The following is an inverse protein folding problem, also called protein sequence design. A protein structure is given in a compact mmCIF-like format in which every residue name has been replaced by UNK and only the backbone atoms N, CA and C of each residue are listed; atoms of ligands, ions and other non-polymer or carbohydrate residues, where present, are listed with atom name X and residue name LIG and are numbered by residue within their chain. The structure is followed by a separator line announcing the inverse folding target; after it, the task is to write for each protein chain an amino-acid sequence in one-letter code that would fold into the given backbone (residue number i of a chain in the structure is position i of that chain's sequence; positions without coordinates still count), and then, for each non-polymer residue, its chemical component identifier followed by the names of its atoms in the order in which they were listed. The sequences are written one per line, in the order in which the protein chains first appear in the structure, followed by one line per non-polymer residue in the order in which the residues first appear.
data_IF_157294505006
#
_entry.id   IF_157294505006
#
_cell.length_a   1.000
_cell.length_b   1.000
_cell.length_c   1.000
_cell.angle_alpha   90.00
_cell.angle_beta   90.00
_cell.angle_gamma   90.00
#
_symmetry.space_group_name_H-M   'P 1'
#
loop_
_entity.id
_entity.type
_entity.pdbx_description
1 polymer ?
#
# COMPACT_ATOMS: atom_id res chain seq x y z
N UNK A 1 50.41 -28.16 61.52
CA UNK A 1 49.30 -28.24 60.56
C UNK A 1 48.62 -26.81 61.39
N UNK A 2 48.71 -25.74 60.48
CA UNK A 2 47.96 -24.73 60.75
C UNK A 2 47.19 -24.24 59.75
N UNK A 3 46.19 -23.62 59.78
CA UNK A 3 45.50 -23.37 58.86
C UNK A 3 45.00 -21.99 59.34
N UNK A 4 45.37 -20.99 58.52
CA UNK A 4 44.97 -19.21 58.56
C UNK A 4 43.83 -19.76 57.84
N UNK A 5 43.25 -18.93 58.65
CA UNK A 5 41.48 -18.23 57.96
C UNK A 5 42.05 -16.63 57.44
N UNK A 6 42.04 -16.30 56.21
CA UNK A 6 41.95 -14.87 55.96
C UNK A 6 40.42 -14.51 55.93
N UNK A 7 40.28 -13.19 56.22
CA UNK A 7 38.88 -12.44 56.54
C UNK A 7 39.31 -11.40 55.65
N UNK A 8 38.66 -11.47 54.31
CA UNK A 8 38.55 -10.57 53.36
C UNK A 8 37.13 -9.72 53.81
N UNK A 9 37.63 -8.22 53.87
CA UNK A 9 36.61 -6.88 54.19
C UNK A 9 36.15 -6.69 52.71
N UNK A 10 34.99 -6.64 52.81
CA UNK A 10 34.18 -6.28 50.97
C UNK A 10 33.98 -4.82 51.81
N UNK A 11 34.29 -4.08 51.20
CA UNK A 11 33.95 -2.84 51.33
C UNK A 11 32.92 -2.28 49.90
N UNK A 12 32.11 -2.31 50.37
CA UNK A 12 30.82 -1.87 49.32
C UNK A 12 30.59 -0.07 49.11
N UNK A 13 31.10 0.10 48.07
CA UNK A 13 30.82 1.50 47.98
C UNK A 13 29.22 1.98 47.28
N UNK A 14 28.97 2.67 48.19
CA UNK A 14 27.65 3.10 47.33
C UNK A 14 27.79 4.42 46.74
N UNK A 15 27.59 4.74 45.19
CA UNK A 15 27.79 5.14 44.96
C UNK A 15 26.17 6.05 44.94
N UNK A 16 25.70 6.94 45.46
CA UNK A 16 24.78 7.59 44.87
C UNK A 16 24.91 8.58 43.52
N UNK A 17 24.19 8.14 42.85
CA UNK A 17 24.22 8.70 41.68
C UNK A 17 23.03 9.83 41.46
N UNK A 18 23.79 11.16 41.44
CA UNK A 18 22.27 11.95 41.43
C UNK A 18 21.98 12.16 39.73
N UNK A 19 20.61 11.67 39.96
CA UNK A 19 20.46 11.72 38.50
C UNK A 19 19.48 12.98 38.30
N UNK A 20 20.30 14.07 37.26
CA UNK A 20 19.65 15.00 37.09
C UNK A 20 19.06 15.18 36.65
N UNK A 21 17.49 14.63 36.73
CA UNK A 21 16.30 15.05 35.27
C UNK A 21 16.20 16.23 34.68
N UNK A 22 16.88 16.46 33.88
CA UNK A 22 16.55 17.48 32.30
C UNK A 22 14.91 16.95 32.47
N UNK A 23 13.81 17.35 32.86
CA UNK A 23 12.61 18.18 32.65
C UNK A 23 12.69 18.82 31.22
N UNK A 24 13.15 18.47 30.33
CA UNK A 24 12.83 19.37 28.88
C UNK A 24 11.26 20.05 29.04
N UNK A 25 11.04 21.00 28.40
CA UNK A 25 9.67 21.46 28.20
C UNK A 25 8.62 20.64 27.78
N UNK A 26 7.69 20.36 28.85
CA UNK A 26 6.22 19.16 27.90
C UNK A 26 5.99 19.37 26.88
N UNK A 27 5.68 18.76 26.23
CA UNK A 27 5.31 19.01 24.57
C UNK A 27 3.62 19.81 24.72
N UNK A 28 3.85 21.25 23.86
CA UNK A 28 2.90 21.63 24.29
C UNK A 28 1.69 21.03 23.85
N UNK A 29 0.37 21.08 24.59
CA UNK A 29 -0.47 19.93 24.07
C UNK A 29 -1.05 20.04 22.56
N UNK A 30 -0.85 19.21 22.05
CA UNK A 30 -1.15 19.33 19.85
C UNK A 30 -3.11 19.46 20.77
N UNK A 31 -2.78 20.89 19.93
CA UNK A 31 -4.42 21.42 19.90
C UNK A 31 -4.96 20.50 19.23
N UNK A 32 -6.34 20.19 19.16
CA UNK A 32 -7.04 19.68 18.16
C UNK A 32 -7.48 19.85 17.00
N UNK A 33 -6.45 19.68 16.16
CA UNK A 33 -6.71 19.81 14.36
C UNK A 33 -7.54 19.14 14.03
N UNK A 34 -8.56 20.18 13.58
CA UNK A 34 -9.89 19.64 12.85
C UNK A 34 -9.64 19.84 11.60
N UNK A 35 -8.54 19.15 10.90
CA UNK A 35 -8.20 19.24 9.21
C UNK A 35 -9.54 19.18 8.36
N UNK A 36 -9.00 19.95 7.47
CA UNK A 36 -9.90 20.16 6.29
C UNK A 36 -9.27 20.38 5.29
N UNK A 37 -10.04 20.61 3.87
CA UNK A 37 -9.11 20.06 3.01
C UNK A 37 -10.80 20.79 1.64
N UNK A 38 -9.46 22.28 1.00
CA UNK A 38 -10.37 22.59 -0.05
C UNK A 38 -9.81 21.89 -1.61
N UNK A 39 -10.35 21.82 -2.32
CA UNK A 39 -10.17 21.37 -3.58
C UNK A 39 -10.66 22.84 -4.35
N UNK A 40 -9.29 23.08 -5.47
CA UNK A 40 -9.22 23.83 -6.28
C UNK A 40 -9.30 23.79 -7.43
N UNK A 41 -9.74 23.70 -8.88
CA UNK A 41 -9.98 23.30 -10.07
C UNK A 41 -8.12 23.88 -10.94
N UNK A 42 -7.87 22.95 -11.25
CA UNK A 42 -6.05 23.05 -11.79
C UNK A 42 -6.31 22.85 -13.54
N UNK A 43 -5.58 23.72 -14.02
CA UNK A 43 -5.03 22.99 -15.28
C UNK A 43 -4.50 21.48 -15.41
N UNK A 44 -5.50 20.64 -15.89
CA UNK A 44 -5.19 18.97 -16.04
C UNK A 44 -3.56 18.97 -17.16
N UNK A 45 -3.20 18.21 -16.65
CA UNK A 45 -1.91 17.64 -17.39
C UNK A 45 -2.63 16.78 -18.15
N UNK A 46 -1.77 16.42 -19.16
CA UNK A 46 -2.33 15.48 -20.29
C UNK A 46 -0.84 14.35 -19.70
N UNK A 47 -0.88 13.91 -18.32
CA UNK A 47 -0.68 12.72 -17.88
C UNK A 47 -1.25 11.31 -18.30
N UNK A 48 -0.78 10.87 -19.26
CA UNK A 48 -2.02 9.80 -20.38
C UNK A 48 -1.45 8.32 -19.37
N UNK A 49 -2.44 7.91 -18.67
CA UNK A 49 -3.23 7.01 -18.45
C UNK A 49 -2.43 5.73 -18.30
N UNK A 50 -1.32 5.50 -17.57
CA UNK A 50 -0.45 4.71 -16.91
C UNK A 50 -0.73 4.61 -15.58
N UNK A 51 -1.91 4.77 -14.56
CA UNK A 51 -2.04 4.48 -13.48
C UNK A 51 -3.17 3.55 -13.14
N UNK A 52 -2.35 2.29 -12.82
CA UNK A 52 -3.13 1.07 -12.18
C UNK A 52 -2.56 0.54 -11.21
N UNK A 53 -2.07 1.52 -10.38
CA UNK A 53 -1.26 1.77 -9.03
C UNK A 53 -1.26 3.43 -8.47
N UNK A 54 -0.72 3.07 -7.19
CA UNK A 54 -0.37 4.38 -6.56
C UNK A 54 0.80 5.33 -7.43
N UNK A 55 1.17 6.40 -7.35
CA UNK A 55 2.27 7.21 -8.51
C UNK A 55 3.17 6.79 -6.98
N UNK A 56 4.54 6.47 -7.33
CA UNK A 56 5.50 6.12 -6.75
C UNK A 56 6.51 7.03 -7.60
N UNK A 57 7.32 7.80 -7.24
CA UNK A 57 8.07 9.08 -7.00
C UNK A 57 9.40 9.16 -5.86
N UNK A 58 10.27 9.69 -6.49
CA UNK A 58 11.76 10.17 -5.48
C UNK A 58 12.86 11.08 -6.29
N UNK A 59 12.91 11.77 -5.45
CA UNK A 59 14.16 12.94 -6.20
C UNK A 59 15.32 11.80 -6.02
N UNK A 60 16.31 12.01 -7.12
CA UNK A 60 17.51 11.42 -7.61
C UNK A 60 18.56 12.84 -7.70
N UNK A 61 19.07 13.08 -7.05
CA UNK A 61 19.51 14.95 -7.11
C UNK A 61 18.69 15.89 -7.51
N UNK A 62 18.46 16.43 -8.55
CA UNK A 62 18.17 17.38 -8.76
C UNK A 62 17.13 16.86 -10.24
N UNK A 63 17.10 15.57 -10.32
CA UNK A 63 15.72 14.76 -10.80
C UNK A 63 14.76 13.95 -10.32
N UNK A 64 13.73 14.55 -10.19
CA UNK A 64 12.12 14.49 -9.83
C UNK A 64 12.08 12.74 -10.93
N UNK A 65 11.97 11.83 -10.50
CA UNK A 65 11.58 10.44 -10.87
C UNK A 65 10.38 10.23 -10.94
N UNK A 66 9.09 9.41 -11.48
CA UNK A 66 7.99 8.87 -11.32
C UNK A 66 7.83 7.16 -12.01
N UNK A 67 7.29 6.27 -10.90
CA UNK A 67 7.62 5.05 -11.38
C UNK A 67 6.10 4.82 -12.44
N UNK A 68 5.46 5.00 -13.07
CA UNK A 68 3.54 5.05 -13.77
C UNK A 68 3.95 3.63 -13.67
N UNK A 69 2.34 2.79 -13.46
CA UNK A 69 2.71 1.13 -14.27
C UNK A 69 1.07 1.20 -14.51
N UNK A 70 0.32 0.63 -15.49
CA UNK A 70 -1.10 0.32 -16.22
C UNK A 70 -0.80 -1.46 -15.87
N UNK A 71 -2.55 -1.69 -16.08
CA UNK A 71 -2.54 -3.03 -16.46
C UNK A 71 -1.83 -3.58 -17.33
N UNK A 72 -1.61 -5.08 -17.07
CA UNK A 72 -0.66 -5.96 -18.21
C UNK A 72 -1.14 -6.61 -19.45
N UNK A 73 -0.99 -6.43 -20.60
CA UNK A 73 -1.16 -7.06 -21.64
C UNK A 73 -1.50 -8.66 -21.46
N UNK A 74 -1.02 -9.03 -20.45
CA UNK A 74 -1.11 -10.19 -20.34
C UNK A 74 -0.79 -11.18 -19.27
N UNK A 75 -1.48 -10.76 -18.44
CA UNK A 75 -1.49 -11.53 -16.93
C UNK A 75 -1.04 -12.82 -17.02
N UNK A 76 -1.77 -13.63 -17.75
CA UNK A 76 -1.35 -15.09 -17.72
C UNK A 76 0.23 -15.43 -17.75
N UNK A 77 0.37 -14.91 -18.82
CA UNK A 77 1.99 -15.52 -19.01
C UNK A 77 3.01 -14.46 -19.19
N UNK A 78 2.84 -12.94 -18.71
CA UNK A 78 3.76 -12.72 -18.90
C UNK A 78 4.19 -11.62 -17.48
N UNK A 79 5.04 -11.64 -16.90
CA UNK A 79 5.60 -10.67 -15.96
C UNK A 79 4.97 -8.99 -16.80
N UNK A 80 3.97 -8.33 -16.03
CA UNK A 80 3.55 -7.16 -16.16
C UNK A 80 4.38 -6.36 -16.77
N UNK A 81 5.10 -6.10 -17.44
CA UNK A 81 6.16 -5.29 -17.76
C UNK A 81 5.73 -3.48 -17.99
N UNK A 82 4.73 -3.08 -17.34
CA UNK A 82 4.13 -1.54 -17.75
C UNK A 82 4.51 -0.89 -16.41
N UNK A 83 5.28 -1.56 -15.95
CA UNK A 83 6.75 -0.49 -15.32
C UNK A 83 7.06 0.59 -15.87
N UNK A 84 6.91 1.38 -15.84
CA UNK A 84 8.18 2.48 -16.57
C UNK A 84 8.89 3.55 -15.71
N UNK A 85 9.35 3.88 -15.52
CA UNK A 85 10.09 5.41 -15.45
C UNK A 85 10.38 6.31 -16.19
N UNK A 86 9.84 7.38 -15.56
CA UNK A 86 10.26 9.02 -16.49
C UNK A 86 10.53 9.37 -15.37
N UNK A 87 11.64 10.96 -16.23
CA UNK A 87 12.61 11.94 -15.05
C UNK A 87 12.16 13.39 -16.00
N UNK A 88 12.45 14.41 -14.64
CA UNK A 88 12.38 16.04 -15.52
C UNK A 88 13.04 16.57 -14.21
N UNK A 89 13.13 17.64 -14.32
CA UNK A 89 13.78 18.50 -13.83
C UNK A 89 12.97 19.03 -12.37
N UNK A 90 11.48 18.72 -12.71
CA UNK A 90 10.60 19.00 -11.38
C UNK A 90 9.00 18.24 -11.65
N UNK A 91 8.72 18.09 -10.84
CA UNK A 91 6.94 17.37 -10.77
C UNK A 91 6.25 18.01 -12.18
N UNK A 92 5.79 19.03 -12.44
CA UNK A 92 5.15 19.61 -13.64
C UNK A 92 5.83 18.97 -14.69
N UNK A 93 7.13 19.15 -15.05
CA UNK A 93 7.82 18.52 -16.21
C UNK A 93 7.69 17.01 -16.18
N UNK A 94 8.01 16.38 -15.34
CA UNK A 94 7.59 15.15 -15.09
C UNK A 94 6.37 14.35 -15.59
N UNK A 95 5.38 14.99 -15.16
CA UNK A 95 3.63 15.10 -15.53
C UNK A 95 3.88 15.03 -16.73
N UNK A 96 3.82 16.02 -17.22
CA UNK A 96 3.61 16.23 -18.71
C UNK A 96 4.23 15.72 -19.66
N UNK A 97 5.06 14.46 -19.71
CA UNK A 97 5.79 13.77 -20.60
C UNK A 97 4.93 12.78 -20.66
N UNK A 98 4.53 12.71 -22.22
CA UNK A 98 3.89 11.81 -23.28
C UNK A 98 4.54 9.64 -22.27
N UNK A 99 3.58 9.43 -22.60
CA UNK A 99 4.15 7.59 -21.98
C UNK A 99 4.97 7.46 -22.76
N UNK A 100 5.15 7.47 -24.58
CA UNK A 100 6.21 7.09 -25.23
C UNK A 100 7.47 7.75 -24.70
N UNK A 101 8.07 8.66 -23.91
CA UNK A 101 9.08 9.31 -23.11
C UNK A 101 9.62 8.40 -22.15
N UNK A 102 8.44 7.72 -21.41
CA UNK A 102 9.29 6.60 -20.56
C UNK A 102 9.49 5.40 -20.75
N UNK A 103 10.79 5.27 -20.13
CA UNK A 103 12.05 4.06 -20.71
C UNK A 103 11.77 2.51 -19.34
N UNK A 104 11.49 1.70 -19.84
CA UNK A 104 11.74 0.24 -18.57
C UNK A 104 12.49 0.39 -18.62
N UNK A 105 12.24 -0.19 -16.82
CA UNK A 105 13.58 -0.58 -16.03
C UNK A 105 13.94 -1.81 -16.02
N UNK A 106 15.23 -2.14 -16.09
CA UNK A 106 15.53 -3.74 -16.33
C UNK A 106 15.24 -4.56 -14.89
N UNK A 107 14.13 -5.36 -15.24
CA UNK A 107 13.55 -6.18 -13.99
C UNK A 107 14.11 -7.70 -13.75
N UNK A 108 14.39 -8.33 -12.51
CA UNK A 108 14.45 -9.32 -12.56
C UNK A 108 14.15 -10.54 -13.54
N UNK A 109 14.43 -11.61 -14.01
CA UNK A 109 14.00 -12.57 -14.84
C UNK A 109 12.49 -13.11 -14.35
N UNK A 110 11.84 -13.19 -15.20
CA UNK A 110 10.60 -14.40 -14.84
C UNK A 110 10.46 -15.27 -14.46
N UNK A 111 9.81 -15.82 -13.38
CA UNK A 111 9.58 -17.64 -13.16
C UNK A 111 8.53 -18.08 -14.68
N UNK A 112 8.49 -18.62 -14.76
CA UNK A 112 7.59 -19.66 -15.05
C UNK A 112 5.75 -19.52 -14.51
N UNK A 113 5.07 -18.97 -14.90
CA UNK A 113 3.75 -18.78 -14.37
C UNK A 113 3.23 -20.53 -13.69
N UNK A 114 2.82 -20.69 -12.14
CA UNK A 114 2.86 -21.65 -11.53
C UNK A 114 3.88 -22.26 -10.46
N UNK A 115 5.11 -21.60 -10.88
CA UNK A 115 6.08 -22.10 -10.36
C UNK A 115 6.83 -21.22 -9.30
N UNK A 116 7.90 -21.79 -8.53
CA UNK A 116 8.35 -20.64 -7.17
C UNK A 116 9.11 -19.13 -8.20
N UNK A 117 8.64 -18.67 -7.58
CA UNK A 117 9.70 -17.10 -7.89
C UNK A 117 8.54 -15.76 -8.10
N UNK A 118 8.98 -14.68 -8.77
CA UNK A 118 8.13 -13.67 -9.44
C UNK A 118 7.72 -13.53 -10.29
N UNK A 119 6.49 -13.48 -10.52
CA UNK A 119 5.54 -13.94 -11.89
C UNK A 119 4.53 -13.20 -12.45
N UNK A 120 3.78 -12.55 -12.92
CA UNK A 120 2.37 -12.31 -13.04
C UNK A 120 2.51 -10.71 -12.87
N UNK A 121 1.49 -9.70 -12.82
CA UNK A 121 1.50 -8.31 -12.90
C UNK A 121 2.47 -7.87 -11.82
N UNK A 122 3.08 -6.80 -11.84
CA UNK A 122 4.26 -5.99 -10.83
C UNK A 122 4.29 -4.37 -11.01
N UNK A 123 3.44 -3.41 -9.98
CA UNK A 123 3.49 -2.45 -9.50
C UNK A 123 4.36 -1.87 -8.97
N UNK A 124 4.90 -0.77 -8.52
CA UNK A 124 5.27 -0.07 -7.81
C UNK A 124 4.49 0.92 -7.24
N UNK A 125 4.09 0.64 -5.86
CA UNK A 125 3.14 1.44 -5.40
C UNK A 125 3.77 2.65 -4.49
N UNK A 126 5.22 2.18 -3.57
CA UNK A 126 5.64 3.55 -3.01
C UNK A 126 7.22 2.71 -3.61
N UNK A 127 8.19 4.24 -3.73
CA UNK A 127 9.40 4.28 -3.76
C UNK A 127 10.07 5.03 -2.52
N UNK A 128 10.85 4.38 -1.35
CA UNK A 128 10.93 4.78 -0.79
C UNK A 128 13.39 5.00 -0.78
N UNK A 129 13.69 5.64 -0.21
CA UNK A 129 14.87 6.24 -0.25
C UNK A 129 15.38 6.39 0.74
N UNK A 130 16.36 5.64 1.04
CA UNK A 130 17.13 6.27 2.87
C UNK A 130 17.66 7.03 2.72
N UNK A 131 17.71 7.70 3.96
CA UNK A 131 18.64 9.00 3.94
C UNK A 131 19.50 8.86 4.73
N UNK A 132 20.59 7.66 4.91
CA UNK A 132 22.00 7.10 4.44
C UNK A 132 22.04 6.98 3.70
N UNK A 133 21.46 6.72 2.61
CA UNK A 133 22.69 6.62 1.16
C UNK A 133 22.88 8.01 0.46
N UNK A 134 23.91 8.44 1.06
CA UNK A 134 24.42 9.86 0.37
C UNK A 134 24.42 9.98 -1.17
N UNK A 135 24.50 9.26 -2.24
CA UNK A 135 24.22 8.71 -3.06
C UNK A 135 22.79 9.48 -3.69
N UNK A 136 21.98 8.49 -3.30
CA UNK A 136 20.32 9.04 -3.35
C UNK A 136 20.57 8.26 -4.08
N UNK A 137 20.88 7.03 -4.91
CA UNK A 137 20.51 5.93 -5.96
C UNK A 137 20.33 4.72 -4.79
N UNK A 138 20.29 4.68 -3.54
CA UNK A 138 19.32 3.06 -3.25
C UNK A 138 18.19 3.60 -3.25
N UNK A 139 17.31 2.52 -3.80
CA UNK A 139 16.00 3.06 -3.70
C UNK A 139 15.36 1.24 -3.05
N UNK A 140 14.12 1.58 -2.20
CA UNK A 140 13.53 0.35 -2.31
C UNK A 140 12.20 0.66 -2.71
N UNK A 141 11.56 0.01 -3.69
CA UNK A 141 10.23 -0.36 -3.65
C UNK A 141 9.36 -1.19 -3.30
N UNK A 142 8.30 -1.13 -2.73
CA UNK A 142 7.09 -1.66 -2.30
C UNK A 142 6.13 -1.98 -3.60
N UNK A 143 5.96 -3.15 -3.70
CA UNK A 143 5.04 -3.33 -5.21
C UNK A 143 4.39 -4.73 -4.64
N UNK A 144 2.73 -3.95 -5.13
CA UNK A 144 1.52 -5.13 -5.42
C UNK A 144 2.32 -6.35 -6.80
N UNK A 145 1.66 -7.21 -6.44
CA UNK A 145 2.38 -8.37 -7.36
C UNK A 145 0.93 -9.34 -7.66
N UNK A 146 0.32 -9.52 -8.81
CA UNK A 146 -0.59 -10.52 -9.01
C UNK A 146 -0.20 -11.76 -9.45
N UNK A 147 -0.11 -12.53 -8.02
CA UNK A 147 0.38 -14.27 -7.96
C UNK A 147 -0.35 -14.87 -8.87
N UNK A 148 0.14 -15.53 -9.61
CA UNK A 148 -0.85 -16.71 -10.09
C UNK A 148 -0.49 -18.14 -9.76
N UNK A 149 -0.86 -18.73 -8.92
CA UNK A 149 -0.06 -19.97 -8.09
C UNK A 149 -0.53 -20.94 -9.42
N UNK A 150 0.26 -22.62 -9.21
CA UNK A 150 0.22 -23.57 -10.22
C UNK A 150 -1.70 -23.90 -9.63
N UNK A 151 -1.88 -23.89 -8.62
CA UNK A 151 -3.44 -24.59 -8.25
C UNK A 151 -3.84 -23.77 -7.18
N UNK A 152 -5.21 -23.92 -7.00
CA UNK A 152 -6.21 -22.96 -6.25
C UNK A 152 -7.16 -23.99 -6.22
N UNK A 153 -7.34 -24.74 -4.58
CA UNK A 153 -8.34 -25.57 -4.20
C UNK A 153 -9.27 -25.21 -4.80
N UNK A 154 -10.49 -25.91 -5.56
CA UNK A 154 -12.43 -25.37 -5.89
C UNK A 154 -12.84 -26.50 -5.38
N UNK A 155 -14.28 -26.73 -5.17
CA UNK A 155 -14.95 -27.48 -4.89
C UNK A 155 -16.10 -26.46 -5.05
N UNK A 156 -16.51 -27.33 -6.63
CA UNK A 156 -18.06 -26.29 -7.64
C UNK A 156 -19.24 -27.18 -6.59
N UNK A 157 -19.66 -27.82 -6.34
CA UNK A 157 -21.16 -28.15 -5.47
C UNK A 157 -20.79 -27.08 -4.17
N UNK A 158 -19.80 -27.47 -3.07
CA UNK A 158 -19.69 -26.21 -2.15
C UNK A 158 -19.62 -24.84 -1.93
N UNK A 159 -19.30 -24.98 -3.37
CA UNK A 159 -18.30 -23.04 -3.87
C UNK A 159 -16.87 -23.24 -2.78
N UNK A 160 -16.66 -24.02 -2.16
CA UNK A 160 -15.33 -23.68 -1.40
C UNK A 160 -13.44 -23.90 -2.28
N UNK A 161 -12.80 -23.02 -2.23
CA UNK A 161 -11.72 -23.28 -2.71
C UNK A 161 -11.95 -23.06 -4.23
N UNK A 162 -10.80 -23.70 -4.63
CA UNK A 162 -10.42 -24.06 -6.09
C UNK A 162 -9.76 -24.46 -6.82
N UNK A 163 -9.63 -25.62 -8.20
CA UNK A 163 -8.76 -26.68 -8.52
C UNK A 163 -9.04 -25.85 -10.16
N UNK A 164 -7.29 -25.28 -10.14
CA UNK A 164 -7.21 -25.21 -11.40
C UNK A 164 -6.29 -26.18 -11.83
N UNK A 165 -6.69 -27.71 -12.34
CA UNK A 165 -5.59 -28.73 -12.72
C UNK A 165 -4.64 -28.38 -14.04
N UNK A 166 -4.94 -27.50 -15.07
CA UNK A 166 -4.42 -27.06 -16.11
C UNK A 166 -3.67 -25.90 -16.38
N UNK A 167 -3.39 -25.16 -15.20
CA UNK A 167 -2.48 -24.21 -15.41
C UNK A 167 -1.43 -24.78 -15.74
N UNK A 168 -0.40 -23.75 -17.26
CA UNK A 168 -1.24 -22.60 -17.24
C UNK A 168 -1.92 -22.49 -18.47
N UNK A 169 -2.40 -24.41 -18.86
CA UNK A 169 -2.90 -24.76 -20.02
C UNK A 169 -4.61 -24.70 -20.28
N UNK A 170 -4.99 -24.40 -20.94
CA UNK A 170 -6.81 -24.86 -21.46
C UNK A 170 -7.52 -24.70 -20.24
N UNK A 171 -7.55 -23.32 -19.92
CA UNK A 171 -8.64 -22.56 -19.28
C UNK A 171 -9.52 -22.17 -19.87
N UNK A 172 -10.91 -22.78 -19.33
CA UNK A 172 -12.15 -22.74 -19.58
C UNK A 172 -13.09 -22.42 -18.45
N UNK A 173 -13.86 -21.58 -18.30
CA UNK A 173 -15.13 -21.32 -17.33
C UNK A 173 -14.32 -21.10 -15.64
N UNK A 174 -14.80 -22.19 -15.10
CA UNK A 174 -14.39 -22.10 -13.57
C UNK A 174 -12.69 -22.38 -13.77
N UNK A 175 -12.08 -22.87 -14.64
CA UNK A 175 -10.54 -22.98 -14.58
C UNK A 175 -9.74 -21.89 -14.98
N UNK A 176 -10.51 -20.47 -14.76
CA UNK A 176 -9.61 -19.47 -15.53
C UNK A 176 -9.04 -19.49 -14.21
N UNK A 177 -7.30 -18.61 -14.49
CA UNK A 177 -6.49 -19.02 -13.43
C UNK A 177 -7.16 -17.01 -12.67
N UNK A 178 -7.22 -17.11 -11.60
CA UNK A 178 -7.00 -16.19 -10.79
C UNK A 178 -5.62 -15.86 -10.17
N UNK A 179 -5.74 -14.80 -9.64
CA UNK A 179 -4.74 -14.05 -8.87
C UNK A 179 -4.95 -14.44 -7.48
N UNK A 180 -3.89 -14.29 -6.28
CA UNK A 180 -4.05 -14.07 -5.43
C UNK A 180 -2.80 -13.35 -4.80
N UNK A 181 -3.26 -12.18 -4.71
CA UNK A 181 -2.09 -11.05 -4.59
C UNK A 181 -1.36 -10.91 -3.38
N UNK A 182 -0.25 -10.19 -3.27
CA UNK A 182 0.70 -10.60 -2.41
C UNK A 182 1.14 -8.95 -2.57
N UNK A 183 2.54 -8.97 -1.88
CA UNK A 183 2.97 -7.57 -1.42
C UNK A 183 4.33 -7.92 -1.39
N UNK A 184 5.45 -7.39 -2.11
CA UNK A 184 6.85 -7.81 -2.18
C UNK A 184 7.71 -6.68 -2.34
N UNK A 185 9.03 -6.29 -1.89
CA UNK A 185 10.27 -5.68 -1.82
C UNK A 185 11.44 -5.56 -2.83
N UNK A 186 11.76 -4.64 -3.85
CA UNK A 186 12.74 -4.35 -4.60
C UNK A 186 13.74 -3.46 -4.16
N UNK A 187 14.69 -3.99 -4.55
CA UNK A 187 15.95 -3.08 -4.33
C UNK A 187 16.92 -2.43 -5.69
N UNK A 188 16.89 -1.28 -5.96
CA UNK A 188 17.63 -0.38 -6.64
C UNK A 188 18.81 0.10 -6.17
N UNK A 189 19.81 0.25 -6.69
CA UNK A 189 21.19 0.62 -6.33
C UNK A 189 21.94 1.74 -7.42
N UNK A 190 21.17 1.61 -8.39
CA UNK A 190 21.34 2.47 -9.32
C UNK A 190 20.16 3.98 -9.95
N UNK A 191 19.40 3.94 -8.81
CA UNK A 191 18.32 5.23 -9.04
C UNK A 191 17.33 4.32 -9.65
N UNK A 192 16.49 3.47 -9.59
CA UNK A 192 15.46 2.87 -10.14
C UNK A 192 15.98 2.28 -11.67
N UNK A 193 17.19 2.42 -12.08
CA UNK A 193 17.48 1.89 -13.98
C UNK A 193 17.04 0.20 -13.73
N UNK A 194 17.48 -0.36 -12.59
CA UNK A 194 17.20 -1.79 -12.77
C UNK A 194 17.36 -2.14 -11.27
N UNK A 195 16.66 -3.00 -10.82
CA UNK A 195 16.29 -3.68 -9.83
C UNK A 195 16.67 -5.13 -8.96
N UNK A 196 16.69 -5.23 -8.25
CA UNK A 196 16.81 -6.82 -7.72
C UNK A 196 15.96 -7.20 -6.57
N UNK A 197 15.08 -8.25 -7.05
CA UNK A 197 13.70 -9.01 -6.03
C UNK A 197 14.27 -9.26 -4.83
N UNK A 198 14.12 -8.70 -3.36
CA UNK A 198 14.49 -8.88 -1.90
C UNK A 198 13.54 -9.89 -1.68
N UNK A 199 11.90 -10.25 -2.25
CA UNK A 199 11.07 -11.13 -1.67
C UNK A 199 9.84 -10.60 -1.17
N UNK A 200 9.02 -11.65 -1.58
CA UNK A 200 7.70 -11.30 -0.47
C UNK A 200 8.01 -10.78 1.12
N UNK A 201 6.66 -9.99 1.09
CA UNK A 201 6.97 -9.44 2.89
C UNK A 201 5.38 -9.81 3.75
N UNK A 202 4.36 -9.50 2.77
CA UNK A 202 2.99 -9.81 3.04
C UNK A 202 2.22 -10.89 2.24
N UNK A 203 1.65 -11.82 2.29
CA UNK A 203 0.92 -12.73 1.28
C UNK A 203 -0.32 -13.39 2.35
N UNK A 204 -1.06 -13.52 1.43
CA UNK A 204 -2.50 -14.79 1.79
C UNK A 204 -2.15 -16.02 1.00
N UNK A 205 -2.11 -17.09 1.63
CA UNK A 205 -1.62 -18.28 0.97
C UNK A 205 -2.92 -19.15 0.33
N UNK A 206 -4.10 -18.42 1.17
CA UNK A 206 -5.46 -19.14 1.24
C UNK A 206 -6.19 -18.09 0.15
N UNK A 207 -6.86 -18.90 -0.93
CA UNK A 207 -7.85 -17.85 -1.39
C UNK A 207 -8.88 -17.74 -0.67
N UNK A 208 -9.50 -16.27 -0.41
CA UNK A 208 -10.74 -15.63 0.75
C UNK A 208 -11.33 -14.86 -0.19
N UNK A 209 -11.48 -14.75 -1.43
CA UNK A 209 -12.76 -14.11 -2.33
C UNK A 209 -13.55 -15.21 -2.75
N UNK A 210 -14.71 -15.13 -2.58
CA UNK A 210 -15.97 -15.96 -3.04
C UNK A 210 -15.56 -16.15 -5.10
N UNK A 211 -15.45 -17.64 -4.93
CA UNK A 211 -14.93 -17.70 -6.51
C UNK A 211 -15.68 -18.44 -7.02
N UNK A 212 -15.65 -18.14 -9.07
CA UNK A 212 -16.66 -19.13 -9.57
C UNK A 212 -17.44 -20.27 -8.99
N UNK A 213 -18.87 -20.64 -9.30
CA UNK A 213 -19.63 -19.98 -10.47
C UNK A 213 -19.63 -18.69 -9.75
N UNK A 214 -19.48 -18.27 -8.00
CA UNK A 214 -20.47 -17.46 -7.23
C UNK A 214 -19.69 -15.94 -7.56
N UNK A 215 -18.86 -16.18 -8.55
CA UNK A 215 -18.62 -14.62 -8.51
C UNK A 215 -17.95 -14.49 -10.16
N UNK A 216 -18.43 -13.38 -10.62
CA UNK A 216 -18.36 -12.72 -11.77
C UNK A 216 -16.58 -12.19 -12.55
N UNK A 217 -16.05 -11.68 -11.32
CA UNK A 217 -14.71 -11.38 -11.34
C UNK A 217 -14.18 -12.33 -12.20
N UNK A 218 -12.88 -12.47 -12.74
CA UNK A 218 -12.18 -13.67 -13.34
C UNK A 218 -11.18 -13.16 -12.70
N UNK A 219 -10.19 -12.17 -12.01
CA UNK A 219 -9.07 -11.90 -11.83
C UNK A 219 -8.79 -12.15 -11.02
N UNK A 220 -9.33 -12.42 -9.41
CA UNK A 220 -8.75 -12.20 -8.07
C UNK A 220 -9.62 -13.56 -7.44
N UNK A 221 -8.52 -14.35 -6.45
CA UNK A 221 -9.40 -15.30 -5.78
C UNK A 221 -8.47 -14.38 -4.23
N UNK A 222 -8.37 -13.47 -3.97
CA UNK A 222 -7.74 -13.08 -2.64
C UNK A 222 -6.63 -12.60 -2.58
N UNK A 223 -5.71 -12.45 -1.56
CA UNK A 223 -4.83 -12.21 -1.19
C UNK A 223 -4.43 -10.51 -0.85
N UNK A 224 -3.71 -9.80 -0.77
CA UNK A 224 -3.52 -8.45 0.04
C UNK A 224 -2.79 -7.74 -1.60
N UNK A 225 -3.02 -6.25 -1.37
CA UNK A 225 -2.72 -5.33 -2.52
C UNK A 225 -2.68 -4.26 -2.29
N UNK A 226 -2.37 -3.23 -3.26
CA UNK A 226 -2.44 -1.72 -3.20
C UNK A 226 -1.68 -1.20 -2.20
N UNK A 227 -0.25 -1.90 -1.60
CA UNK A 227 -0.10 -0.92 -0.59
C UNK A 227 0.31 0.63 -0.32
N UNK A 228 0.25 1.44 0.38
CA UNK A 228 1.06 2.91 0.50
C UNK A 228 1.75 2.26 1.66
N UNK A 229 2.99 2.71 1.31
CA UNK A 229 4.00 2.68 2.98
C UNK A 229 4.63 3.87 3.09
N UNK A 230 4.77 3.95 4.33
CA UNK A 230 5.70 5.16 4.60
C UNK A 230 6.91 4.79 6.47
N UNK A 231 7.64 5.80 5.86
CA UNK A 231 9.01 5.51 7.32
C UNK A 231 8.40 6.15 8.45
N UNK A 232 8.51 5.88 10.09
CA UNK A 232 7.64 6.20 10.41
C UNK A 232 9.26 5.80 11.98
N UNK A 233 10.03 6.33 12.70
CA UNK A 233 11.19 5.89 13.72
C UNK A 233 11.69 4.69 12.93
N UNK A 234 12.20 3.47 13.28
CA UNK A 234 12.74 2.50 12.61
C UNK A 234 11.79 1.49 11.33
N UNK A 235 10.80 1.69 11.35
CA UNK A 235 9.80 1.17 10.99
C UNK A 235 9.51 2.00 9.23
N UNK A 236 9.72 0.68 8.09
CA UNK A 236 8.37 1.29 7.14
C UNK A 236 7.20 0.39 7.38
N UNK A 237 5.99 1.31 7.59
CA UNK A 237 4.64 1.11 7.51
C UNK A 237 4.09 0.74 6.73
N UNK A 238 3.37 -0.58 6.59
CA UNK A 238 2.67 -0.53 5.17
C UNK A 238 1.13 -0.90 5.06
N UNK A 239 0.01 0.45 4.80
CA UNK A 239 -0.81 0.41 4.58
C UNK A 239 -1.68 -0.55 3.17
N UNK A 240 -2.31 -1.05 3.30
CA UNK A 240 -2.85 -1.97 1.91
C UNK A 240 -3.78 -2.65 2.15
N UNK A 241 -4.46 -3.05 0.89
CA UNK A 241 -6.40 -4.17 0.85
C UNK A 241 -6.13 -5.25 1.26
N UNK A 242 -7.26 -5.78 2.34
CA UNK A 242 -7.18 -7.18 2.55
C UNK A 242 -7.90 -7.24 1.46
N UNK A 243 -8.15 -8.42 0.28
CA UNK A 243 -8.60 -9.19 -0.59
C UNK A 243 -9.42 -10.13 -0.01
N UNK A 244 -11.03 -10.50 0.37
CA UNK A 244 -11.27 -11.38 0.55
C UNK A 244 -12.15 -11.85 2.39
N UNK A 245 -12.70 -12.92 2.10
CA UNK A 245 -13.24 -13.49 3.09
C UNK A 245 -12.61 -14.01 4.54
N UNK A 246 -12.48 -13.30 5.26
CA UNK A 246 -11.25 -14.33 6.62
C UNK A 246 -12.09 -15.42 6.62
N UNK A 247 -11.12 -16.47 6.56
CA UNK A 247 -11.62 -17.96 6.81
C UNK A 247 -12.21 -18.89 5.56
N UNK A 248 -12.35 -19.96 5.39
CA UNK A 248 -12.92 -20.45 4.63
C UNK A 248 -14.33 -20.15 3.83
N UNK A 249 -14.78 -19.93 2.83
CA UNK A 249 -15.69 -19.64 2.18
C UNK A 249 -16.87 -20.55 2.37
N UNK A 250 -18.07 -20.76 2.85
CA UNK A 250 -18.93 -21.76 2.35
C UNK A 250 -20.24 -20.96 1.99
N UNK A 251 -20.89 -21.11 0.48
CA UNK A 251 -22.09 -20.60 0.42
C UNK A 251 -23.23 -20.59 1.43
N UNK A 252 -23.24 -21.79 1.70
CA UNK A 252 -24.46 -22.07 2.84
C UNK A 252 -24.41 -21.27 4.00
N UNK A 253 -22.93 -20.65 4.53
CA UNK A 253 -22.90 -20.35 5.59
C UNK A 253 -22.37 -18.74 4.86
N UNK A 254 -22.42 -18.05 4.28
CA UNK A 254 -22.73 -16.96 3.84
C UNK A 254 -22.77 -15.56 4.93
N UNK A 255 -21.82 -15.26 5.39
CA UNK A 255 -21.66 -13.85 6.07
C UNK A 255 -21.28 -12.67 5.66
N UNK A 256 -22.02 -11.70 5.48
CA UNK A 256 -21.71 -10.52 4.70
C UNK A 256 -21.08 -9.57 5.99
N UNK A 257 -21.02 -9.62 7.87
CA UNK A 257 -20.01 -9.21 8.26
C UNK A 257 -18.87 -9.79 7.99
N UNK A 258 -18.50 -10.57 7.94
CA UNK A 258 -17.20 -11.52 7.26
C UNK A 258 -16.30 -10.54 6.06
N UNK A 259 -17.46 -10.14 5.22
CA UNK A 259 -17.03 -9.94 3.78
C UNK A 259 -16.47 -8.22 4.74
N UNK A 260 -17.21 -7.62 5.07
CA UNK A 260 -16.84 -6.73 5.81
C UNK A 260 -15.65 -6.14 6.37
N UNK A 261 -15.50 -7.53 7.36
CA UNK A 261 -13.93 -7.59 8.16
C UNK A 261 -13.19 -8.08 7.27
N UNK A 262 -13.06 -8.45 5.75
CA UNK A 262 -12.15 -8.98 4.83
C UNK A 262 -11.81 -8.61 3.95
N UNK A 263 -12.62 -7.22 3.62
CA UNK A 263 -12.37 -6.48 2.76
C UNK A 263 -11.73 -4.79 3.30
N UNK A 264 -10.40 -4.46 3.52
CA UNK A 264 -10.59 -3.48 4.47
C UNK A 264 -9.17 -3.24 4.18
N UNK A 265 -8.51 -1.62 4.69
CA UNK A 265 -7.46 -1.67 4.92
C UNK A 265 -6.80 -2.01 6.07
N UNK A 266 -5.95 -2.71 5.68
CA UNK A 266 -4.89 -3.28 7.30
C UNK A 266 -3.98 -2.46 7.08
N UNK A 267 -2.95 -3.23 8.10
CA UNK A 267 -1.91 -2.38 8.38
C UNK A 267 -0.75 -3.34 8.60
N UNK A 268 0.62 -3.32 8.18
CA UNK A 268 1.79 -4.29 8.96
C UNK A 268 3.09 -3.35 8.76
N UNK A 269 3.78 -3.12 9.50
CA UNK A 269 5.79 -3.21 9.22
C UNK A 269 6.42 -4.31 9.61
N UNK A 270 7.65 -3.57 8.85
CA UNK A 270 8.61 -4.20 8.48
C UNK A 270 9.96 -2.92 9.38
N UNK A 271 11.16 -3.48 10.34
CA UNK A 271 12.25 -3.13 10.46
C UNK A 271 13.19 -2.13 9.17
N UNK A 272 13.39 -0.92 8.95
CA UNK A 272 14.48 -0.65 8.28
C UNK A 272 15.45 -1.38 7.54
N UNK A 273 16.20 -1.93 8.71
CA UNK A 273 17.38 -2.89 9.12
C UNK A 273 17.12 -4.17 8.14
N UNK A 274 15.86 -4.19 7.94
CA UNK A 274 15.14 -5.63 7.35
C UNK A 274 15.12 -5.64 5.94
N UNK A 275 15.07 -4.77 4.87
CA UNK A 275 14.89 -4.21 3.79
C UNK A 275 15.28 -5.21 2.93
N UNK A 276 17.09 -5.35 3.45
CA UNK A 276 18.16 -6.10 2.20
C UNK A 276 17.59 -7.72 2.30
N UNK A 277 17.27 -8.09 3.32
CA UNK A 277 16.84 -9.61 3.46
C UNK A 277 15.13 -9.61 4.38
N UNK A 278 13.99 -9.27 3.54
CA UNK A 278 12.80 -8.50 3.96
C UNK A 278 11.92 -10.03 4.38
N UNK A 279 12.07 -11.05 3.33
CA UNK A 279 10.89 -11.83 3.25
C UNK A 279 11.27 -12.63 4.82
N UNK A 280 9.76 -12.95 5.03
CA UNK A 280 9.23 -13.16 6.23
C UNK A 280 9.35 -12.44 7.60
N UNK A 281 9.82 -11.43 7.59
CA UNK A 281 9.85 -10.21 8.63
C UNK A 281 9.12 -9.68 8.91
N UNK A 282 8.01 -9.40 7.76
CA UNK A 282 6.99 -8.30 8.13
C UNK A 282 6.40 -9.16 9.88
N UNK A 283 5.69 -8.05 10.07
CA UNK A 283 4.43 -7.78 11.23
C UNK A 283 3.33 -7.24 10.97
N UNK A 284 2.29 -8.01 10.91
CA UNK A 284 1.05 -7.61 10.64
C UNK A 284 0.14 -7.20 11.61
N UNK A 285 -0.75 -6.24 11.65
CA UNK A 285 -1.11 -6.19 13.07
C UNK A 285 -2.57 -6.91 13.13
N UNK A 286 -2.55 -7.56 14.63
CA UNK A 286 -3.76 -8.71 14.48
C UNK A 286 -4.56 -7.83 15.75
N UNK A 287 -4.78 -6.83 15.63
CA UNK A 287 -5.90 -5.96 16.43
C UNK A 287 -5.34 -5.34 17.37
N UNK A 288 -4.49 -5.83 18.47
CA UNK A 288 -3.55 -5.47 19.56
C UNK A 288 -2.43 -5.02 18.96
N UNK A 289 -1.70 -5.73 18.70
CA UNK A 289 -0.35 -5.66 18.24
C UNK A 289 -0.03 -6.36 16.60
N UNK A 290 1.47 -5.47 16.42
CA UNK A 290 2.39 -6.39 15.32
C UNK A 290 2.66 -7.73 15.34
N UNK A 291 2.11 -8.47 15.72
CA UNK A 291 2.84 -9.95 16.03
C UNK A 291 2.20 -11.02 15.17
N UNK A 292 1.33 -10.74 14.28
CA UNK A 292 0.99 -11.20 13.09
C UNK A 292 1.90 -11.78 12.27
N UNK A 293 1.86 -13.35 11.34
CA UNK A 293 2.99 -13.52 10.72
C UNK A 293 3.00 -12.99 9.05
N UNK A 294 3.97 -12.65 8.71
CA UNK A 294 3.26 -12.13 7.16
C UNK A 294 2.44 -12.58 6.09
N UNK A 295 1.83 -14.21 6.41
CA UNK A 295 1.11 -14.93 5.85
C UNK A 295 -0.50 -14.58 6.44
N UNK A 296 -0.09 -14.63 7.88
CA UNK A 296 -1.59 -14.75 8.41
C UNK A 296 -2.52 -12.96 8.03
N UNK A 297 -3.85 -13.69 8.52
CA UNK A 297 -4.71 -12.66 7.99
C UNK A 297 -4.46 -11.41 9.17
N UNK A 298 -4.45 -10.52 8.88
CA UNK A 298 -4.05 -8.92 9.04
C UNK A 298 -5.79 -8.65 9.71
N UNK A 299 -6.03 -7.79 10.59
CA UNK A 299 -6.72 -7.07 11.32
C UNK A 299 -7.14 -5.66 10.83
N UNK A 300 -8.34 -5.50 10.48
CA UNK A 300 -8.56 -4.03 9.80
C UNK A 300 -8.45 -2.50 10.59
N UNK A 301 -7.45 -1.40 10.34
CA UNK A 301 -8.20 -0.38 10.85
C UNK A 301 -9.54 -0.13 11.22
N UNK A 302 -9.77 0.10 12.18
CA UNK A 302 -11.28 0.11 12.77
C UNK A 302 -12.08 1.75 12.12
N UNK A 303 -11.60 2.42 12.35
CA UNK A 303 -11.93 3.47 11.96
C UNK A 303 -11.96 4.05 10.29
N UNK A 304 -11.60 2.81 9.72
CA UNK A 304 -11.67 2.04 8.25
C UNK A 304 -12.51 1.51 7.59
N UNK A 305 -13.01 0.50 8.47
CA UNK A 305 -14.36 -0.09 8.32
C UNK A 305 -15.68 0.76 7.96
N UNK A 306 -15.79 -0.38 6.76
CA UNK A 306 -16.94 0.77 5.89
C UNK A 306 -18.50 0.41 7.62
N UNK A 307 -19.92 0.62 7.51
CA UNK A 307 -20.75 0.51 8.68
C UNK A 307 -21.34 -0.65 8.43
N UNK A 308 -21.73 -1.29 9.43
CA UNK A 308 -22.60 -2.93 9.40
C UNK A 308 -24.03 -2.39 8.55
N UNK A 309 -23.68 -4.24 7.94
CA UNK A 309 -24.78 -4.21 6.98
C UNK A 309 -24.28 -3.93 5.84
N UNK A 310 -23.48 -3.00 5.63
CA UNK A 310 -22.70 -2.85 3.95
C UNK A 310 -22.19 -3.68 3.66
N UNK A 311 -22.10 -5.20 4.20
CA UNK A 311 -21.34 -6.47 3.31
C UNK A 311 -21.85 -6.89 2.16
N UNK A 312 -21.66 -7.40 1.07
CA UNK A 312 -21.99 -7.71 -0.38
C UNK A 312 -22.45 -8.76 0.05
N UNK A 313 -23.04 -9.60 -1.24
CA UNK A 313 -23.42 -10.83 -1.80
C UNK A 313 -22.69 -12.14 -1.74
N UNK A 314 -22.96 -12.96 -2.16
CA UNK A 314 -21.77 -14.38 -2.44
C UNK A 314 -21.96 -14.14 -3.82
N UNK A 315 -22.44 -13.60 -4.60
CA UNK A 315 -22.44 -13.75 -6.25
C UNK A 315 -21.79 -12.61 -7.09
N UNK A 316 -21.33 -11.80 -6.38
CA UNK A 316 -20.36 -10.81 -6.95
C UNK A 316 -18.67 -10.32 -5.69
N UNK A 317 -18.21 -9.76 -6.64
CA UNK A 317 -16.69 -9.88 -6.15
C UNK A 317 -16.02 -8.40 -7.06
N UNK A 318 -15.29 -7.65 -6.33
CA UNK A 318 -15.41 -7.81 -4.86
C UNK A 318 -17.01 -7.62 -4.14
N UNK A 319 -17.49 -7.91 -3.13
CA UNK A 319 -18.35 -8.27 -2.81
C UNK A 319 -18.90 -6.90 -1.88
N UNK A 320 -19.62 -5.58 -2.46
CA UNK A 320 -20.21 -4.83 -1.31
C UNK A 320 -18.71 -3.40 -0.93
N UNK A 321 -19.40 -2.77 -0.18
CA UNK A 321 -19.01 -1.23 0.20
C UNK A 321 -17.73 -1.49 0.83
N UNK A 322 -16.65 -1.45 0.57
CA UNK A 322 -14.78 -0.81 1.63
C UNK A 322 -13.88 0.03 0.50
N UNK A 323 -13.31 0.92 2.04
CA UNK A 323 -12.61 1.35 1.18
C UNK A 323 -10.91 0.63 0.66
N UNK A 324 -10.43 1.13 0.29
CA UNK A 324 -8.84 0.24 -0.91
C UNK A 324 -8.56 1.37 -1.23
N UNK A 325 -7.03 0.63 -2.08
CA UNK A 325 -6.16 1.72 -2.51
C UNK A 325 -5.65 2.99 -1.60
N UNK A 326 -4.84 2.38 -0.46
CA UNK A 326 -4.55 3.94 0.34
C UNK A 326 -3.42 4.30 -0.55
N UNK A 327 -3.21 5.84 0.03
CA UNK A 327 -2.25 6.96 -0.47
C UNK A 327 -1.64 7.40 0.83
N UNK A 328 -0.95 7.17 1.61
CA UNK A 328 -0.22 7.64 2.44
C UNK A 328 0.73 8.61 2.72
N UNK A 329 0.29 9.85 3.20
CA UNK A 329 1.39 11.33 3.45
C UNK A 329 1.75 11.97 4.45
N UNK A 330 2.85 12.06 4.62
CA UNK A 330 2.93 12.97 5.91
C UNK A 330 2.80 14.35 5.81
N UNK A 331 1.75 15.21 5.92
CA UNK A 331 1.84 16.64 5.58
C UNK A 331 2.02 17.67 6.97
N UNK A 332 3.73 17.73 6.03
CA UNK A 332 4.44 19.15 6.99
C UNK A 332 3.42 20.39 7.61
N UNK A 333 2.96 21.03 6.60
CA UNK A 333 2.07 22.16 7.19
C UNK A 333 1.03 21.50 8.05
N UNK A 334 0.25 20.16 8.30
CA UNK A 334 -0.84 19.79 9.21
C UNK A 334 -0.22 19.52 10.40
N UNK A 335 1.24 18.82 10.27
CA UNK A 335 1.64 18.25 11.19
C UNK A 335 0.84 16.48 12.03
N UNK A 336 0.27 16.06 10.29
CA UNK A 336 -0.24 14.86 10.76
C UNK A 336 -0.28 14.06 9.37
N UNK A 337 -0.04 13.10 9.21
CA UNK A 337 -0.71 11.85 8.61
C UNK A 337 -1.99 11.97 7.81
N UNK A 338 -2.06 12.22 6.09
CA UNK A 338 -3.30 11.99 5.59
C UNK A 338 -3.07 10.45 4.57
N UNK A 339 -4.28 10.23 4.52
CA UNK A 339 -4.61 8.73 3.59
C UNK A 339 -5.55 9.37 3.17
N UNK A 340 -5.31 9.03 1.45
CA UNK A 340 -6.62 8.77 0.79
C UNK A 340 -7.16 7.53 0.30
N UNK A 341 -8.17 7.29 0.13
CA UNK A 341 -8.85 5.99 -0.67
C UNK A 341 -9.24 6.49 -1.26
N UNK A 342 -9.73 5.25 -2.03
CA UNK A 342 -11.20 5.16 -3.34
C UNK A 342 -12.45 4.18 -2.56
N UNK A 343 -13.50 4.36 -2.63
CA UNK A 343 -14.67 3.48 -1.96
C UNK A 343 -14.97 2.74 -2.72
N UNK A 344 -14.94 1.51 -2.97
CA UNK A 344 -15.88 0.27 -3.75
C UNK A 344 -17.23 0.30 -3.07
N UNK A 345 -17.96 0.04 -4.18
CA UNK A 345 -19.75 0.29 -4.09
C UNK A 345 -20.44 -0.81 -5.03
N UNK A 346 -19.60 -1.77 -5.30
CA UNK A 346 -19.88 -3.08 -6.16
C UNK A 346 -18.82 -3.97 -6.87
N UNK A 347 -19.03 -4.69 -7.54
CA UNK A 347 -18.21 -6.10 -8.14
C UNK A 347 -16.82 -4.73 -8.89
N UNK A 348 -16.00 -5.11 -9.36
CA UNK A 348 -14.75 -4.89 -10.52
C UNK A 348 -14.64 -3.44 -9.28
N UNK A 349 -14.24 -3.31 -7.81
CA UNK A 349 -13.81 -1.92 -7.15
C UNK A 349 -14.50 -0.67 -7.85
N UNK A 350 -15.95 -1.29 -8.32
CA UNK A 350 -16.52 0.17 -8.89
C UNK A 350 -17.15 0.95 -7.81
N UNK A 351 -16.97 2.50 -7.99
CA UNK A 351 -17.27 3.20 -7.09
C UNK A 351 -16.99 5.15 -7.38
N UNK A 352 -17.63 5.59 -6.62
CA UNK A 352 -17.40 6.90 -7.43
C UNK A 352 -16.97 8.07 -6.87
N UNK A 353 -16.52 8.13 -5.55
CA UNK A 353 -16.12 8.82 -4.47
C UNK A 353 -14.87 8.36 -4.27
N UNK A 354 -14.13 9.51 -3.44
CA UNK A 354 -12.60 9.18 -3.06
C UNK A 354 -12.80 9.62 -1.15
N UNK A 355 -12.02 9.10 -0.53
CA UNK A 355 -12.33 9.72 0.91
C UNK A 355 -10.71 10.07 1.18
N UNK A 356 -11.16 10.91 1.94
CA UNK A 356 -9.52 10.96 3.00
C UNK A 356 -9.67 10.99 4.67
N UNK A 357 -8.55 10.96 5.53
CA UNK A 357 -8.75 10.06 6.77
C UNK A 357 -7.56 10.90 7.03
N UNK A 358 -7.36 11.68 8.48
CA UNK A 358 -6.11 11.82 9.13
C UNK A 358 -5.48 11.35 10.30
N UNK A 359 -4.40 11.28 10.70
CA UNK A 359 -3.48 10.28 11.77
C UNK A 359 -3.27 11.86 12.51
N UNK A 360 -3.32 12.23 13.85
CA UNK A 360 -2.82 13.32 14.50
C UNK A 360 -1.03 12.88 14.96
N UNK A 361 -1.22 11.56 15.28
CA UNK A 361 0.37 11.19 15.84
C UNK A 361 1.49 11.31 14.93
N UNK A 362 2.22 12.22 14.99
CA UNK A 362 3.48 12.19 14.48
C UNK A 362 4.34 11.20 14.49
N UNK A 363 4.25 10.02 14.73
CA UNK A 363 5.25 9.07 14.89
C UNK A 363 4.18 7.64 15.34
N UNK A 364 4.23 6.86 14.47
CA UNK A 364 3.82 5.54 14.79
C UNK A 364 4.19 4.61 15.81
N UNK A 365 5.53 4.72 16.35
CA UNK A 365 5.85 4.42 17.61
C UNK A 365 5.40 3.44 18.52
N UNK A 366 4.85 4.21 19.04
CA UNK A 366 4.18 3.22 20.45
C UNK A 366 2.82 2.11 19.36
N UNK A 367 2.59 1.31 19.96
CA UNK A 367 1.36 -0.07 20.06
C UNK A 367 0.21 0.57 19.16
N UNK A 368 -0.45 1.39 18.97
CA UNK A 368 -1.29 2.04 18.30
C UNK A 368 -1.59 2.93 17.60
N UNK A 369 -0.55 3.71 17.65
CA UNK A 369 -0.72 5.21 17.09
C UNK A 369 -1.19 5.20 15.37
N UNK A 370 -0.56 4.32 14.84
CA UNK A 370 -1.08 4.11 13.66
C UNK A 370 -1.94 3.59 13.22
N UNK A 371 -2.50 3.41 14.23
CA UNK A 371 -4.24 2.55 14.10
C UNK A 371 -5.37 4.01 14.31
N UNK A 372 -5.17 4.91 14.44
CA UNK A 372 -5.65 6.16 15.61
C UNK A 372 -6.02 6.96 14.13
N UNK A 373 -6.68 6.57 13.08
CA UNK A 373 -7.36 7.34 11.85
C UNK A 373 -8.37 8.21 12.25
N UNK A 374 -9.10 8.94 11.51
CA UNK A 374 -10.33 10.05 11.75
C UNK A 374 -11.19 9.18 10.78
N UNK A 375 -12.62 9.11 11.48
CA UNK A 375 -13.43 8.25 10.16
C UNK A 375 -13.39 9.23 8.89
N UNK A 376 -13.25 8.23 7.86
CA UNK A 376 -12.92 8.68 6.05
C UNK A 376 -14.15 9.97 6.34
N UNK A 377 -13.72 11.07 5.58
CA UNK A 377 -15.01 11.96 4.78
C UNK A 377 -14.40 11.86 3.39
N UNK A 378 -15.94 11.96 3.06
CA UNK A 378 -15.90 12.17 1.35
C UNK A 378 -15.38 13.62 0.92
N UNK A 379 -14.01 13.16 0.13
CA UNK A 379 -13.48 14.51 -0.95
C UNK A 379 -14.18 15.24 -2.11
N UNK A 380 -13.93 13.65 -2.81
CA UNK A 380 -14.84 13.92 -3.99
C UNK A 380 -15.99 12.36 -4.37
N UNK A 381 -16.91 13.24 -4.72
CA UNK A 381 -17.99 12.46 -5.66
C UNK A 381 -18.23 12.74 -7.14
N UNK A 382 -18.28 11.66 -7.90
CA UNK A 382 -18.52 11.98 -9.51
C UNK A 382 -19.48 10.83 -9.69
N UNK A 383 -20.67 11.11 -9.48
CA UNK A 383 -21.85 9.56 -9.56
C UNK A 383 -21.79 9.35 -11.08
N UNK A 384 -21.71 8.10 -12.03
CA UNK A 384 -21.90 6.96 -12.99
C UNK A 384 -20.13 7.08 -13.21
N UNK A 385 -19.31 7.77 -12.86
CA UNK A 385 -17.71 7.19 -12.96
C UNK A 385 -17.52 6.24 -11.72
N UNK A 386 -16.18 5.59 -11.75
CA UNK A 386 -15.45 5.16 -11.38
C UNK A 386 -14.08 5.67 -11.25
N UNK A 387 -14.08 5.75 -9.34
CA UNK A 387 -13.17 6.74 -9.37
C UNK A 387 -11.60 5.25 -8.54
N UNK A 388 -9.89 5.37 -8.95
CA UNK A 388 -9.36 4.29 -8.77
C UNK A 388 -7.95 5.37 -8.13
N UNK A 389 -7.13 4.55 -7.27
CA UNK A 389 -5.90 4.90 -7.16
C UNK A 389 -5.49 6.77 -7.00
N UNK A 390 -6.48 7.65 -5.73
CA UNK A 390 -6.05 8.58 -5.19
C UNK A 390 -4.69 8.78 -4.53
N UNK A 391 -4.16 9.66 -5.02
CA UNK A 391 -2.59 9.92 -4.73
C UNK A 391 -2.51 11.40 -4.32
N UNK A 392 -1.65 11.77 -3.30
CA UNK A 392 -1.37 13.57 -3.24
C UNK A 392 0.28 13.38 -3.98
N UNK A 393 0.44 14.86 -5.01
CA UNK A 393 1.47 14.93 -5.36
C UNK A 393 1.91 15.91 -5.35
N UNK A 394 3.30 15.96 -4.74
CA UNK A 394 3.95 17.62 -5.09
C UNK A 394 3.61 18.53 -6.01
N UNK A 395 4.00 20.07 -5.96
CA UNK A 395 3.69 21.29 -7.24
C UNK A 395 5.30 21.37 -7.26
N UNK A 396 5.29 22.27 -8.53
CA UNK A 396 6.30 22.70 -8.84
C UNK A 396 6.55 24.26 -8.45
N UNK A 397 6.44 23.84 -6.67
CA UNK A 397 6.75 24.96 -5.88
C UNK A 397 8.39 25.10 -5.60
N UNK A 398 8.93 26.44 -5.34
CA UNK A 398 10.05 26.47 -4.47
C UNK A 398 10.05 25.97 -3.24
N UNK A 399 9.33 25.85 -2.42
CA UNK A 399 9.25 24.69 -1.12
C UNK A 399 9.06 23.27 -1.61
N UNK A 400 8.69 23.14 -2.49
CA UNK A 400 8.26 21.71 -3.11
C UNK A 400 9.44 21.14 -3.51
N UNK A 401 10.57 22.02 -4.15
CA UNK A 401 11.93 21.65 -4.58
C UNK A 401 13.06 21.43 -3.61
N UNK A 402 13.16 22.66 -2.80
CA UNK A 402 13.67 22.82 -1.81
C UNK A 402 13.79 21.24 -0.79
N UNK A 403 12.68 21.10 -0.22
CA UNK A 403 12.19 19.99 0.54
C UNK A 403 12.39 18.74 -0.19
N UNK A 404 12.43 18.56 -1.24
CA UNK A 404 11.89 17.19 -2.12
C UNK A 404 10.76 16.54 -1.98
N UNK A 405 9.98 17.31 -1.86
CA UNK A 405 8.65 16.70 -1.80
C UNK A 405 8.50 16.04 -2.64
N UNK A 406 7.70 14.59 -2.36
CA UNK A 406 7.42 13.72 -2.88
C UNK A 406 5.64 13.14 -2.20
N UNK A 407 4.91 12.36 -2.88
CA UNK A 407 3.83 11.64 -2.36
C UNK A 407 3.88 11.31 -1.04
N UNK A 408 5.05 10.36 -0.42
CA UNK A 408 5.03 10.42 0.68
C UNK A 408 5.13 11.68 2.30
N UNK A 409 5.65 13.02 1.47
CA UNK A 409 5.75 14.02 2.15
C UNK A 409 5.47 15.52 1.53
N UNK A 410 4.43 15.73 2.19
CA UNK A 410 3.66 17.17 0.79
C UNK A 410 3.74 18.47 2.20
N UNK A 411 3.66 19.35 1.71
CA UNK A 411 3.20 21.14 2.00
C UNK A 411 1.89 21.28 2.49
N UNK A 412 1.49 22.40 2.45
CA UNK A 412 0.26 22.79 2.64
C UNK A 412 -0.52 23.16 1.27
N UNK A 413 0.25 22.44 0.02
CA UNK A 413 -0.73 22.71 -1.09
C UNK A 413 -0.15 21.50 -1.64
N UNK A 414 -0.85 20.76 -2.28
CA UNK A 414 -0.47 19.43 -3.25
C UNK A 414 -1.42 19.21 -4.59
N UNK A 415 -0.76 18.13 -5.25
CA UNK A 415 -2.22 17.57 -6.52
C UNK A 415 -2.59 16.73 -6.03
N UNK A 416 -4.05 16.61 -6.35
CA UNK A 416 -4.71 15.27 -5.89
C UNK A 416 -5.13 14.65 -7.48
N UNK A 417 -4.26 13.31 -7.77
CA UNK A 417 -4.44 12.25 -9.08
C UNK A 417 -5.37 11.30 -8.44
N UNK A 418 -6.09 10.83 -9.72
CA UNK A 418 -6.85 9.40 -9.52
C UNK A 418 -7.13 9.00 -10.80
N UNK A 419 -7.30 7.59 -11.17
CA UNK A 419 -7.88 7.47 -12.30
C UNK A 419 -9.52 7.18 -12.04
N UNK A 420 -9.68 7.93 -13.20
CA UNK A 420 -11.28 8.36 -13.46
C UNK A 420 -11.50 7.44 -14.92
N UNK A 421 -12.85 6.63 -14.59
CA UNK A 421 -12.98 5.96 -15.53
C UNK A 421 -14.60 6.35 -15.53
N UNK A 422 -14.86 6.87 -17.06
CA UNK A 422 -16.20 7.26 -17.80
C UNK A 422 -17.19 6.13 -17.90
N UNK A 423 -18.70 6.31 -17.91
CA UNK A 423 -19.49 5.54 -18.43
C UNK A 423 -18.89 4.78 -19.81
N UNK A 424 -18.40 5.58 -20.54
CA UNK A 424 -18.09 4.90 -21.80
C UNK A 424 -16.70 4.41 -21.64
N UNK A 425 -16.28 3.70 -20.35
CA UNK A 425 -14.92 3.19 -20.08
C UNK A 425 -13.82 4.10 -20.64
N UNK A 426 -13.75 4.74 -21.03
CA UNK A 426 -12.48 5.77 -21.61
C UNK A 426 -11.90 6.20 -20.05
N UNK A 427 -10.33 6.47 -19.76
CA UNK A 427 -9.42 6.48 -18.64
C UNK A 427 -8.68 7.68 -18.56
N UNK A 428 -8.70 8.40 -17.33
CA UNK A 428 -7.59 9.30 -17.57
C UNK A 428 -7.17 9.82 -16.59
N UNK A 429 -6.33 10.23 -16.12
CA UNK A 429 -6.09 11.14 -14.67
C UNK A 429 -6.41 12.51 -14.68
N UNK A 430 -7.36 12.16 -13.26
CA UNK A 430 -8.00 13.69 -13.35
C UNK A 430 -7.33 14.28 -12.26
N UNK A 431 -7.65 15.13 -12.06
CA UNK A 431 -6.31 16.37 -11.51
C UNK A 431 -7.04 17.24 -10.50
N UNK A 432 -7.11 18.11 -9.18
CA UNK A 432 -6.99 19.02 -8.38
C UNK A 432 -6.07 19.74 -7.80
N UNK A 433 -5.87 20.71 -7.83
CA UNK A 433 -4.97 21.44 -6.48
C UNK A 433 -6.15 21.68 -4.97
N UNK A 434 -4.97 21.04 -4.29
CA UNK A 434 -5.43 20.55 -2.94
C UNK A 434 -5.03 21.54 -2.02
N UNK A 435 -5.83 22.26 -1.31
CA UNK A 435 -5.00 23.27 0.19
C UNK A 435 -5.68 22.90 1.24
N UNK A 436 -4.97 22.75 1.93
CA UNK A 436 -5.27 22.08 3.51
C UNK A 436 -4.87 23.19 4.35
N UNK A 437 -6.13 23.00 5.47
CA UNK A 437 -6.49 23.97 6.27
C UNK A 437 -6.26 23.20 7.73
N UNK A 438 -5.49 24.43 8.86
CA UNK A 438 -5.50 23.59 10.04
C UNK A 438 -7.09 23.47 10.79
#
# INVERSE_FOLDING_TARGET
LHRKIHFGLLVWMISLGVVFGFSGPSPAPIHAINPSVRLVSSPKFQFNSFVDCNMAEVWIGDTFRIFPGKYGEDPLWGYARDLKFGDGFNPDETFSRSAAEFREPIMPPNASPGTAGLHGAVWFETVYQPETDKSGKTLYAVYHNENYPATLPFNSVTGEGYINKNWPQGLTGDTTPAAVCRIGIMKSTDGGHSWANKGIIIEDLQPRMILKPHNSSVTFAGGVGDPSAVVSGDFLYLFYGEYGYPGKFKVAKFDPELVRKGQCVSIARIRLADLDSPAGKAKRWNGQSFSAAHNAVGSPIKSLQIPKGEGGGPTSEPTGKYYWGPSVSWNRYLQCWVMLMARSEGPSWKGSSIYISYNTNPDFGTSNHSQQWSKPKLLISKPGHTLWYPSLQPLNSEEDKAEKNTCLRLGKKARLFYKDILPDKSEYVSEWLVEFQK
#
